data_IF_837615142833
#
_entry.id   IF_837615142833
#
_cell.length_a   1.000
_cell.length_b   1.000
_cell.length_c   1.000
_cell.angle_alpha   90.00
_cell.angle_beta   90.00
_cell.angle_gamma   90.00
#
_symmetry.space_group_name_H-M   'P 1'
#
loop_
_entity.id
_entity.type
_entity.pdbx_description
1 polymer ?
#
# COMPACT_ATOMS: atom_id res chain seq x y z
N UNK A 1 -25.86 -38.47 -16.63
CA UNK A 1 -24.55 -37.58 -17.39
C UNK A 1 -24.44 -36.05 -16.36
N UNK A 2 -23.45 -36.60 -15.74
CA UNK A 2 -23.20 -35.69 -15.25
C UNK A 2 -22.80 -34.15 -15.68
N UNK A 3 -23.67 -32.81 -15.47
CA UNK A 3 -23.26 -31.76 -15.65
C UNK A 3 -22.49 -30.88 -14.73
N UNK A 4 -21.19 -31.27 -14.99
CA UNK A 4 -20.00 -30.70 -14.42
C UNK A 4 -20.06 -29.04 -14.25
N UNK A 5 -20.46 -28.64 -13.32
CA UNK A 5 -20.70 -26.92 -13.23
C UNK A 5 -19.34 -26.98 -13.08
N UNK A 6 -18.92 -26.17 -14.51
CA UNK A 6 -17.76 -25.41 -14.61
C UNK A 6 -17.52 -24.10 -13.52
N UNK A 7 -16.90 -24.44 -12.24
CA UNK A 7 -16.70 -23.46 -11.50
C UNK A 7 -15.80 -22.26 -12.19
N UNK A 8 -16.53 -21.37 -12.70
CA UNK A 8 -16.22 -19.85 -13.07
C UNK A 8 -14.95 -20.00 -12.43
N UNK A 9 -13.58 -20.09 -12.45
CA UNK A 9 -12.81 -19.21 -11.98
C UNK A 9 -13.04 -17.66 -12.18
N UNK A 10 -13.13 -16.90 -11.23
CA UNK A 10 -12.44 -15.56 -11.55
C UNK A 10 -11.80 -14.86 -12.38
N UNK A 11 -11.81 -14.28 -13.32
CA UNK A 11 -10.82 -13.93 -13.89
C UNK A 11 -10.38 -12.81 -13.19
N UNK A 12 -8.76 -11.97 -13.34
CA UNK A 12 -8.54 -11.24 -13.01
C UNK A 12 -9.13 -9.94 -13.96
N UNK A 13 -10.16 -9.39 -13.52
CA UNK A 13 -10.47 -8.03 -14.31
C UNK A 13 -10.65 -7.21 -13.66
N UNK A 14 -10.78 -5.74 -14.67
CA UNK A 14 -11.12 -4.22 -13.89
C UNK A 14 -12.23 -3.73 -14.59
N UNK A 15 -12.93 -3.31 -13.56
CA UNK A 15 -14.06 -2.43 -13.93
C UNK A 15 -13.54 -0.55 -14.21
N UNK A 16 -14.60 -0.25 -14.68
CA UNK A 16 -14.15 1.03 -15.12
C UNK A 16 -14.06 1.91 -13.83
N UNK A 17 -14.58 1.66 -12.99
CA UNK A 17 -15.09 2.24 -11.68
C UNK A 17 -13.88 2.66 -10.44
N UNK A 18 -13.22 1.19 -10.80
CA UNK A 18 -12.28 0.70 -9.79
C UNK A 18 -11.23 1.28 -10.68
N UNK A 19 -10.38 1.28 -11.86
CA UNK A 19 -9.64 1.59 -12.67
C UNK A 19 -9.74 3.25 -12.19
N UNK A 20 -10.62 4.10 -12.31
CA UNK A 20 -10.98 5.34 -12.08
C UNK A 20 -10.68 5.79 -10.39
N UNK A 21 -10.98 4.81 -9.96
CA UNK A 21 -10.63 4.42 -7.76
C UNK A 21 -9.39 4.41 -7.68
N UNK A 22 -8.74 3.16 -8.37
CA UNK A 22 -7.50 3.53 -8.18
C UNK A 22 -6.19 4.77 -8.37
N UNK A 23 -6.70 5.12 -9.99
CA UNK A 23 -5.83 6.18 -10.56
C UNK A 23 -5.97 7.35 -8.98
N UNK A 24 -7.35 7.70 -9.21
CA UNK A 24 -7.86 8.62 -8.23
C UNK A 24 -7.06 8.83 -6.75
N UNK A 25 -6.84 7.41 -5.94
CA UNK A 25 -5.81 7.22 -4.99
C UNK A 25 -4.54 7.31 -5.07
N UNK A 26 -4.32 7.09 -6.48
CA UNK A 26 -2.76 6.89 -7.27
C UNK A 26 -2.45 8.25 -6.78
N UNK A 27 -3.55 9.08 -7.54
CA UNK A 27 -2.70 10.92 -7.99
C UNK A 27 -2.94 11.64 -6.35
N UNK A 28 -3.99 10.93 -5.69
CA UNK A 28 -4.92 12.10 -4.38
C UNK A 28 -3.42 11.45 -3.36
N UNK A 29 -3.20 10.46 -3.02
CA UNK A 29 -1.76 10.18 -2.36
C UNK A 29 -0.47 11.13 -2.57
N UNK A 30 -0.21 11.00 -3.67
CA UNK A 30 0.89 11.45 -4.20
C UNK A 30 0.75 12.76 -4.36
N UNK A 31 -0.19 13.81 -4.21
CA UNK A 31 -0.17 14.98 -4.22
C UNK A 31 -0.18 15.47 -2.49
N UNK A 32 -0.77 14.34 -1.57
CA UNK A 32 -1.06 14.71 -0.23
C UNK A 32 0.71 14.27 0.43
N UNK A 33 1.10 13.61 0.20
CA UNK A 33 2.98 13.22 0.63
C UNK A 33 3.65 14.41 -0.41
N UNK A 34 3.74 14.60 -1.36
CA UNK A 34 4.40 15.82 -1.77
C UNK A 34 3.58 17.28 -1.14
N UNK A 35 2.77 17.60 -0.32
CA UNK A 35 2.30 18.42 0.47
C UNK A 35 3.03 18.01 1.86
N UNK A 36 3.56 16.86 2.25
CA UNK A 36 3.61 16.74 3.71
C UNK A 36 5.50 17.33 3.09
N UNK A 37 5.90 16.74 2.13
CA UNK A 37 8.03 16.87 1.76
C UNK A 37 8.12 17.93 1.36
N UNK A 38 7.23 19.14 0.59
CA UNK A 38 7.34 20.28 0.03
C UNK A 38 5.96 21.28 0.03
N UNK A 39 5.95 21.67 1.54
CA UNK A 39 4.44 22.37 1.86
C UNK A 39 4.66 23.46 0.90
N UNK A 40 3.76 23.59 -0.35
CA UNK A 40 3.73 24.72 -1.08
C UNK A 40 3.40 25.62 -0.24
N UNK A 41 1.80 25.41 0.30
CA UNK A 41 1.25 26.42 0.75
C UNK A 41 1.79 27.21 2.14
N UNK A 42 3.33 26.70 2.63
CA UNK A 42 3.85 27.33 3.63
C UNK A 42 5.52 27.93 3.02
N UNK A 43 5.28 27.97 1.44
CA UNK A 43 6.96 28.70 1.30
C UNK A 43 7.26 27.66 0.45
N UNK A 44 7.50 26.77 0.01
CA UNK A 44 8.11 25.84 -0.57
C UNK A 44 8.37 25.78 -1.74
N UNK A 45 9.48 25.82 -2.68
CA UNK A 45 9.72 25.89 -4.28
C UNK A 45 8.93 25.21 -5.14
N UNK A 46 8.11 25.94 -5.84
CA UNK A 46 7.10 25.32 -6.62
C UNK A 46 7.74 24.50 -7.57
N UNK A 47 9.19 24.16 -8.06
CA UNK A 47 9.66 23.48 -8.68
C UNK A 47 10.23 21.82 -7.60
N UNK A 48 10.33 21.98 -6.45
CA UNK A 48 10.67 21.52 -5.46
C UNK A 48 9.45 20.53 -5.12
N UNK A 49 8.28 21.42 -4.95
CA UNK A 49 6.70 20.48 -5.05
C UNK A 49 6.42 19.81 -5.66
N UNK A 50 6.51 20.26 -7.54
CA UNK A 50 6.83 19.06 -8.76
C UNK A 50 7.73 17.86 -8.36
N UNK A 51 8.93 18.28 -8.03
CA UNK A 51 10.12 16.84 -7.78
C UNK A 51 9.14 15.95 -7.15
N UNK A 52 8.64 16.83 -5.79
CA UNK A 52 7.93 15.81 -4.56
C UNK A 52 6.75 14.79 -4.87
N UNK A 53 6.23 15.57 -6.17
CA UNK A 53 4.84 14.79 -6.68
C UNK A 53 5.12 13.72 -7.38
N UNK A 54 6.28 14.07 -8.27
CA UNK A 54 7.35 13.24 -9.42
C UNK A 54 7.91 12.14 -8.34
N UNK A 55 8.45 11.88 -7.33
CA UNK A 55 9.03 11.24 -6.32
C UNK A 55 7.62 10.25 -5.53
N UNK A 56 6.94 10.78 -5.08
CA UNK A 56 5.56 10.16 -4.65
C UNK A 56 5.03 9.14 -5.59
N UNK A 57 4.73 9.84 -6.41
CA UNK A 57 3.64 9.07 -8.20
C UNK A 57 4.41 7.52 -8.15
N UNK A 58 6.25 7.87 -7.74
CA UNK A 58 6.83 6.31 -8.14
C UNK A 58 7.17 5.74 -6.80
N UNK A 59 6.77 6.43 -5.88
CA UNK A 59 7.08 5.32 -4.34
C UNK A 59 5.97 5.58 -3.75
N UNK A 60 5.62 6.16 -3.19
CA UNK A 60 3.97 5.96 -2.59
C UNK A 60 2.97 5.02 -3.08
N UNK A 61 2.64 5.98 -4.54
CA UNK A 61 1.66 5.64 -5.08
C UNK A 61 1.71 4.20 -6.21
N UNK A 62 3.06 3.43 -6.10
CA UNK A 62 3.43 2.19 -6.85
C UNK A 62 2.91 1.24 -5.42
N UNK A 63 3.68 1.56 -3.95
CA UNK A 63 3.64 1.07 -3.25
C UNK A 63 2.22 1.00 -2.55
N UNK A 64 1.12 1.28 -2.38
CA UNK A 64 -0.22 1.15 -2.44
C UNK A 64 -0.97 0.72 -3.67
N UNK A 65 -0.65 1.10 -4.36
CA UNK A 65 -1.00 0.00 -5.68
C UNK A 65 -1.31 -1.24 -5.80
N UNK A 66 0.28 -1.49 -6.27
CA UNK A 66 0.53 -2.88 -5.83
C UNK A 66 0.19 -3.84 -4.29
N UNK A 67 0.13 -3.03 -3.39
CA UNK A 67 -0.24 -2.97 -2.19
C UNK A 67 -1.93 -4.09 -2.20
N UNK A 68 -2.47 -3.21 -2.55
CA UNK A 68 -4.24 -3.39 -2.80
C UNK A 68 -4.26 -4.06 -4.38
N UNK A 69 -3.90 -4.00 -5.19
CA UNK A 69 -3.60 -5.16 -6.72
C UNK A 69 -3.36 -6.50 -5.77
N UNK A 70 -2.34 -6.73 -4.67
CA UNK A 70 -2.05 -8.14 -4.28
C UNK A 70 -3.18 -8.58 -3.37
N UNK A 71 -4.19 -8.22 -2.52
CA UNK A 71 -4.73 -8.16 -2.04
C UNK A 71 -6.24 -8.69 -2.95
N UNK A 72 -6.62 -7.91 -4.21
CA UNK A 72 -7.61 -8.49 -5.32
C UNK A 72 -6.88 -9.51 -5.61
N UNK A 73 -5.76 -9.84 -6.23
CA UNK A 73 -4.95 -11.21 -6.90
C UNK A 73 -5.22 -12.33 -5.96
N UNK A 74 -4.94 -12.38 -4.70
CA UNK A 74 -4.76 -13.19 -4.12
C UNK A 74 -6.47 -13.74 -3.84
N UNK A 75 -7.15 -12.71 -3.63
CA UNK A 75 -8.86 -13.05 -3.67
C UNK A 75 -9.30 -13.80 -4.75
N UNK A 76 -9.25 -13.48 -5.56
CA UNK A 76 -9.28 -14.25 -7.35
C UNK A 76 -8.65 -15.17 -7.42
N UNK A 77 -7.66 -15.90 -6.54
CA UNK A 77 -7.08 -17.27 -6.82
C UNK A 77 -8.19 -17.94 -5.71
N UNK A 78 -8.46 -17.13 -5.07
CA UNK A 78 -9.41 -17.72 -4.15
C UNK A 78 -10.70 -17.87 -4.70
N UNK A 79 -11.17 -17.65 -5.84
CA UNK A 79 -12.84 -17.78 -5.87
C UNK A 79 -13.37 -17.06 -6.01
N UNK A 80 -13.04 -15.82 -5.36
CA UNK A 80 -13.68 -13.98 -4.67
C UNK A 80 -13.87 -13.50 -5.79
N UNK A 81 -14.65 -12.95 -6.36
CA UNK A 81 -14.93 -11.03 -6.96
C UNK A 81 -14.65 -10.29 -6.00
N UNK A 82 -13.82 -9.96 -6.25
CA UNK A 82 -12.82 -8.42 -5.49
C UNK A 82 -12.85 -7.46 -6.57
N UNK A 83 -13.36 -6.32 -6.36
CA UNK A 83 -12.81 -4.84 -6.33
C UNK A 83 -12.45 -3.81 -5.64
N UNK A 84 -11.08 -2.82 -5.90
CA UNK A 84 -10.42 -1.97 -5.25
C UNK A 84 -11.50 -0.49 -5.28
N UNK A 85 -12.18 0.09 -4.17
CA UNK A 85 -12.99 1.70 -4.04
C UNK A 85 -12.70 1.69 -3.45
N UNK A 86 -12.33 3.17 -3.64
CA UNK A 86 -11.38 4.33 -3.33
C UNK A 86 -12.12 4.73 -1.98
N UNK A 87 -12.44 5.06 -0.79
CA UNK A 87 -12.74 6.54 0.00
C UNK A 87 -12.46 7.67 0.01
N UNK A 88 -13.23 8.59 -0.71
CA UNK A 88 -13.30 9.68 -1.62
C UNK A 88 -13.32 10.49 -0.24
N UNK A 89 -13.88 10.28 0.96
CA UNK A 89 -13.63 11.02 2.25
C UNK A 89 -12.70 10.93 2.69
N UNK A 90 -12.30 9.88 2.99
CA UNK A 90 -10.32 9.75 3.49
C UNK A 90 -9.32 10.43 2.47
N UNK A 91 -9.63 10.19 1.35
CA UNK A 91 -8.65 10.62 0.42
C UNK A 91 -8.51 12.40 0.55
N UNK A 92 -9.68 13.13 0.96
CA UNK A 92 -9.89 14.16 0.85
C UNK A 92 -9.59 14.81 2.80
N UNK A 93 -9.71 13.79 3.06
CA UNK A 93 -9.02 13.77 4.46
C UNK A 93 -7.39 13.83 4.71
N UNK A 94 -7.01 13.18 3.79
CA UNK A 94 -5.60 12.50 3.48
C UNK A 94 -5.01 14.18 3.58
N UNK A 95 -5.32 14.69 2.10
CA UNK A 95 -5.27 16.15 1.41
C UNK A 95 -5.31 17.13 2.81
N UNK A 96 -5.97 17.18 3.37
CA UNK A 96 -6.28 18.48 4.76
C UNK A 96 -5.23 17.69 5.65
N UNK A 97 -4.91 16.85 6.14
CA UNK A 97 -4.38 16.54 7.39
C UNK A 97 -2.83 17.10 6.91
N UNK A 98 -2.54 16.21 5.42
CA UNK A 98 -1.07 17.02 4.72
C UNK A 98 -0.95 17.98 5.01
N UNK A 99 -2.00 18.93 4.55
CA UNK A 99 -1.40 20.28 4.78
C UNK A 99 -1.34 20.92 7.09
N UNK A 100 -1.68 20.38 7.44
CA UNK A 100 -1.04 20.89 8.64
C UNK A 100 -0.35 19.77 9.07
N UNK A 101 0.79 18.87 8.27
CA UNK A 101 1.89 18.32 8.45
C UNK A 101 1.73 17.29 8.74
N UNK A 102 0.49 16.26 9.09
CA UNK A 102 0.45 14.48 9.57
C UNK A 102 -0.32 14.25 8.00
N UNK A 103 0.15 12.95 8.14
CA UNK A 103 -0.62 12.22 6.65
C UNK A 103 -1.29 10.89 7.79
N UNK A 104 -2.45 10.80 7.19
CA UNK A 104 -3.24 9.38 7.73
C UNK A 104 -4.44 9.35 6.37
N UNK A 105 -3.94 8.30 6.22
CA UNK A 105 -5.11 7.49 5.16
C UNK A 105 -5.74 6.73 4.70
N UNK A 106 -7.14 6.32 5.09
CA UNK A 106 -7.65 4.92 4.29
C UNK A 106 -7.98 5.49 3.23
N UNK A 107 -6.96 5.12 2.12
CA UNK A 107 -7.26 5.30 0.87
C UNK A 107 -8.48 4.59 0.12
N UNK A 108 -8.99 3.49 0.70
CA UNK A 108 -10.11 2.71 0.00
C UNK A 108 -10.10 0.93 0.60
N UNK A 109 -11.05 0.34 0.18
CA UNK A 109 -10.32 -1.04 0.50
C UNK A 109 -10.47 -2.11 -1.03
N UNK A 110 -10.26 -2.82 -1.25
CA UNK A 110 -10.36 -4.35 -2.20
C UNK A 110 -12.23 -5.00 -1.20
N UNK A 111 -12.96 -4.69 -1.78
CA UNK A 111 -14.36 -5.58 -1.18
C UNK A 111 -14.21 -6.58 -2.19
N UNK A 112 -14.42 -8.08 -1.46
CA UNK A 112 -14.60 -9.26 -1.93
C UNK A 112 -15.59 -10.00 -1.49
N UNK A 113 -16.15 -10.46 -2.64
CA UNK A 113 -17.79 -11.24 -2.16
C UNK A 113 -17.53 -12.82 -2.82
N UNK A 114 -17.77 -13.59 -2.27
CA UNK A 114 -18.09 -14.93 -1.72
C UNK A 114 -17.94 -16.08 -0.44
N UNK A 115 -18.15 -16.83 -0.71
CA UNK A 115 -17.36 -18.05 0.98
C UNK A 115 -16.03 -17.89 1.06
N UNK A 116 -15.53 -17.06 1.83
CA UNK A 116 -14.01 -17.13 2.95
C UNK A 116 -14.22 -17.86 3.91
N UNK A 117 -13.25 -18.88 4.24
CA UNK A 117 -12.84 -19.11 5.31
C UNK A 117 -11.64 -18.08 6.20
N UNK A 118 -11.71 -18.47 7.34
CA UNK A 118 -10.77 -17.58 8.23
C UNK A 118 -9.11 -17.73 7.45
N UNK A 119 -8.69 -18.59 7.11
CA UNK A 119 -7.59 -19.08 6.17
C UNK A 119 -6.92 -17.66 5.37
N UNK A 120 -8.33 -18.35 4.30
CA UNK A 120 -7.93 -17.23 2.75
C UNK A 120 -8.03 -16.09 3.40
N UNK A 121 -9.18 -15.77 4.20
CA UNK A 121 -8.91 -14.33 4.72
C UNK A 121 -7.38 -13.59 5.26
N UNK A 122 -6.99 -14.60 6.25
CA UNK A 122 -5.74 -14.38 6.73
C UNK A 122 -4.58 -14.13 5.07
N UNK A 123 -4.70 -15.20 4.32
CA UNK A 123 -3.82 -14.90 2.90
C UNK A 123 -3.48 -13.43 2.35
N UNK A 124 -5.47 -13.35 1.98
CA UNK A 124 -5.54 -12.05 1.29
C UNK A 124 -4.99 -11.14 2.33
N UNK A 125 -5.27 -10.84 3.31
CA UNK A 125 -4.56 -9.90 4.21
C UNK A 125 -3.06 -9.25 4.62
N UNK A 126 -2.98 -11.09 4.59
CA UNK A 126 -0.89 -11.22 3.96
C UNK A 126 -0.31 -10.27 2.73
N UNK A 127 -0.91 -10.43 1.77
CA UNK A 127 -0.51 -10.07 0.50
C UNK A 127 0.29 -8.72 0.43
N UNK A 128 -0.98 -7.91 0.75
CA UNK A 128 -0.44 -6.37 0.85
C UNK A 128 0.98 -5.66 1.50
N UNK A 129 0.94 -6.48 2.80
CA UNK A 129 2.52 -6.32 3.14
C UNK A 129 3.49 -7.30 2.93
N UNK A 130 3.23 -8.39 2.30
CA UNK A 130 4.02 -9.40 2.02
C UNK A 130 4.74 -8.27 0.62
N UNK A 131 3.52 -7.78 -0.23
CA UNK A 131 4.24 -6.71 -1.53
C UNK A 131 4.84 -5.88 -1.01
N UNK A 132 4.46 -5.33 -0.21
CA UNK A 132 5.66 -3.90 0.25
C UNK A 132 6.88 -3.96 0.56
N UNK A 133 7.09 -5.70 1.62
CA UNK A 133 8.07 -6.20 2.13
C UNK A 133 9.19 -6.23 0.69
N UNK A 134 8.68 -6.77 -0.25
CA UNK A 134 9.48 -7.39 -2.06
C UNK A 134 9.45 -5.86 -2.45
N UNK A 135 8.94 -5.04 -2.33
CA UNK A 135 9.11 -3.81 -2.77
C UNK A 135 10.25 -2.93 -2.41
N UNK A 136 10.29 -3.20 -0.98
CA UNK A 136 11.19 -2.63 -0.07
C UNK A 136 12.99 -3.01 -1.00
N UNK A 137 12.56 -4.32 -0.88
CA UNK A 137 13.98 -4.89 -1.15
C UNK A 137 14.52 -4.90 -2.59
N UNK A 138 13.46 -4.28 -3.32
CA UNK A 138 13.67 -3.99 -5.02
C UNK A 138 13.74 -2.46 -5.23
N UNK A 139 13.73 -1.66 -4.45
CA UNK A 139 13.94 -0.24 -3.94
C UNK A 139 15.27 0.21 -3.64
N UNK A 140 15.68 -1.29 -2.66
CA UNK A 140 16.97 -0.93 -1.97
C UNK A 140 18.18 -1.24 -2.98
N UNK A 141 18.34 -1.89 -4.08
CA UNK A 141 19.91 -1.03 -4.30
C UNK A 141 19.19 0.09 -5.55
N UNK A 142 18.48 0.69 -5.53
CA UNK A 142 19.12 2.03 -6.45
C UNK A 142 19.16 3.18 -5.16
N UNK A 143 19.34 2.65 -3.96
CA UNK A 143 19.95 3.93 -3.20
C UNK A 143 21.92 4.09 -3.33
N UNK A 144 22.32 3.22 -4.37
CA UNK A 144 23.59 3.56 -4.70
C UNK A 144 24.17 4.37 -5.68
N UNK A 145 23.01 4.83 -6.25
CA UNK A 145 22.65 6.08 -7.53
C UNK A 145 23.11 7.39 -6.54
N UNK A 146 23.58 7.99 -7.32
CA UNK A 146 23.18 9.49 -6.87
C UNK A 146 22.42 10.40 -7.48
N UNK A 147 22.34 11.29 -6.80
CA UNK A 147 20.70 12.51 -6.71
C UNK A 147 18.97 11.79 -6.84
N UNK A 148 18.28 12.11 -7.37
CA UNK A 148 17.10 11.69 -7.56
C UNK A 148 16.78 10.59 -7.78
N UNK A 149 17.53 9.36 -8.88
CA UNK A 149 17.71 7.94 -8.37
C UNK A 149 17.80 7.32 -7.09
N UNK A 150 19.10 7.68 -6.23
CA UNK A 150 18.90 7.21 -4.76
C UNK A 150 17.95 7.71 -3.82
N UNK A 151 17.36 8.81 -4.11
CA UNK A 151 16.59 9.34 -3.85
C UNK A 151 14.96 8.81 -3.84
N UNK A 152 14.97 8.14 -5.16
CA UNK A 152 13.56 7.28 -5.14
C UNK A 152 14.14 5.91 -4.65
N UNK A 153 15.03 5.41 -4.49
CA UNK A 153 15.79 3.99 -3.50
C UNK A 153 15.54 4.49 -2.34
N UNK A 154 15.98 5.48 -1.50
CA UNK A 154 15.82 5.50 0.01
C UNK A 154 14.35 5.71 0.14
N UNK A 155 13.63 6.77 -0.63
CA UNK A 155 12.53 6.62 -0.44
C UNK A 155 10.83 5.74 -0.53
N UNK A 156 11.54 4.99 -1.57
CA UNK A 156 10.98 3.65 -2.07
C UNK A 156 11.16 2.17 -0.90
N UNK A 157 12.04 2.38 -0.13
CA UNK A 157 12.77 1.37 0.79
C UNK A 157 11.97 1.76 2.10
N UNK A 158 11.99 3.35 1.93
CA UNK A 158 10.95 3.35 3.52
C UNK A 158 9.99 3.65 3.44
N UNK A 159 9.01 4.42 2.72
CA UNK A 159 7.59 4.01 2.41
C UNK A 159 7.36 2.73 2.85
N UNK A 160 7.74 1.53 1.64
CA UNK A 160 7.57 0.33 1.37
C UNK A 160 7.64 -0.67 3.03
N UNK A 161 8.65 -0.39 3.67
CA UNK A 161 8.58 -0.50 4.91
C UNK A 161 7.68 -0.21 5.93
N UNK A 162 7.30 1.24 5.87
CA UNK A 162 6.49 1.51 6.55
C UNK A 162 5.13 1.60 6.66
N UNK A 163 4.32 1.25 5.06
CA UNK A 163 3.11 0.44 4.89
C UNK A 163 3.21 -0.86 5.12
N UNK A 164 4.32 -1.69 5.24
CA UNK A 164 4.17 -2.93 5.39
C UNK A 164 4.08 -2.79 7.39
N UNK A 165 4.56 -2.31 7.98
CA UNK A 165 4.64 -2.19 9.21
C UNK A 165 3.07 -1.53 9.97
N UNK A 166 2.50 -0.55 9.15
CA UNK A 166 1.69 0.01 9.89
C UNK A 166 0.40 -0.66 9.31
N UNK A 167 0.26 -1.62 8.25
CA UNK A 167 -0.74 -2.84 7.77
C UNK A 167 -0.65 -3.28 8.72
N UNK A 168 0.22 -3.80 9.27
CA UNK A 168 0.40 -5.29 10.19
C UNK A 168 0.00 -4.95 11.30
N UNK A 169 -0.36 -3.72 11.99
CA UNK A 169 -0.73 -3.08 13.22
C UNK A 169 -2.03 -3.98 13.49
N UNK A 170 -2.44 -4.61 14.47
CA UNK A 170 -3.47 -5.22 14.92
C UNK A 170 -4.92 -5.00 14.82
N UNK A 171 -5.54 -3.11 14.53
CA UNK A 171 -5.94 -2.87 14.96
C UNK A 171 -6.83 -2.28 13.93
N UNK A 172 -8.28 -1.86 13.83
CA UNK A 172 -9.56 -0.92 13.29
C UNK A 172 -9.59 -2.33 11.75
N UNK A 173 -9.28 -1.62 10.50
CA UNK A 173 -9.47 -2.40 8.98
C UNK A 173 -8.05 -2.72 8.61
N UNK A 174 -7.09 -2.70 9.52
CA UNK A 174 -5.25 -2.69 9.21
C UNK A 174 -5.67 -4.27 8.91
N UNK A 175 -4.39 -4.69 7.89
CA UNK A 175 -4.36 -6.19 7.57
C UNK A 175 -4.15 -7.00 8.92
N UNK A 176 -2.94 -6.49 10.04
CA UNK A 176 -2.47 -7.46 10.45
C UNK A 176 -3.84 -8.05 11.63
N UNK A 177 -4.78 -7.14 11.75
CA UNK A 177 -6.34 -7.92 12.55
C UNK A 177 -6.37 -8.85 11.93
N UNK A 178 -6.74 -9.02 10.48
CA UNK A 178 -6.77 -10.24 10.04
C UNK A 178 -6.32 -11.18 10.13
N UNK A 179 -5.21 -11.20 9.76
CA UNK A 179 -3.65 -11.63 9.92
C UNK A 179 -3.67 -12.82 11.20
N UNK A 180 -3.69 -11.74 12.37
CA UNK A 180 -3.68 -12.57 13.84
C UNK A 180 -4.68 -13.19 14.19
N UNK A 181 -5.62 -13.09 13.71
CA UNK A 181 -6.98 -14.23 14.21
C UNK A 181 -7.04 -15.44 13.29
N UNK A 182 -6.26 -15.23 12.28
CA UNK A 182 -6.06 -16.46 11.49
C UNK A 182 -4.66 -17.24 11.97
N UNK A 183 -3.53 -16.84 12.14
CA UNK A 183 -2.21 -17.52 12.52
C UNK A 183 -1.59 -16.08 13.77
N UNK A 184 -1.72 -16.40 14.72
CA UNK A 184 -0.33 -15.86 15.49
C UNK A 184 1.01 -15.77 15.27
N UNK A 185 1.42 -16.94 15.01
CA UNK A 185 2.67 -17.32 14.27
C UNK A 185 3.19 -16.93 13.23
N UNK A 186 2.12 -16.26 11.83
CA UNK A 186 2.66 -16.00 10.82
C UNK A 186 2.72 -14.49 11.07
N UNK A 187 1.25 -13.69 11.81
CA UNK A 187 1.22 -12.34 11.91
C UNK A 187 2.83 -11.82 12.98
N UNK A 188 3.01 -12.84 13.90
CA UNK A 188 4.11 -11.91 14.82
C UNK A 188 5.48 -12.28 14.12
N UNK A 189 5.40 -12.74 12.64
CA UNK A 189 6.78 -13.53 11.64
C UNK A 189 6.49 -12.19 10.96
N UNK A 190 5.62 -11.49 10.19
CA UNK A 190 5.21 -10.75 8.95
C UNK A 190 5.37 -9.43 9.86
N UNK A 191 4.81 -8.89 11.23
CA UNK A 191 4.76 -7.73 11.60
C UNK A 191 6.05 -7.50 12.27
N UNK A 192 6.85 -8.46 12.83
CA UNK A 192 8.82 -8.66 13.38
C UNK A 192 9.06 -8.36 12.36
N UNK A 193 9.24 -8.84 11.16
CA UNK A 193 9.80 -8.69 9.66
C UNK A 193 9.52 -7.13 9.51
N UNK A 194 8.58 -6.70 9.50
CA UNK A 194 8.43 -5.49 9.02
C UNK A 194 9.00 -4.31 9.79
N UNK A 195 8.53 -3.95 11.39
CA UNK A 195 9.35 -3.14 12.35
C UNK A 195 11.26 -3.18 12.46
N UNK A 196 10.85 -4.60 12.09
CA UNK A 196 13.10 -4.65 12.47
C UNK A 196 13.09 -4.06 11.32
N UNK A 197 12.88 -4.18 10.45
CA UNK A 197 13.63 -3.74 8.67
C UNK A 197 13.09 -2.56 8.62
N UNK A 198 12.42 -1.91 8.65
CA UNK A 198 11.46 -0.28 9.06
C UNK A 198 12.86 0.26 9.84
N UNK A 199 13.03 -0.31 11.43
CA UNK A 199 13.86 0.41 12.70
C UNK A 199 15.35 0.08 12.28
N UNK A 200 15.38 -0.92 12.04
CA UNK A 200 16.86 -1.23 11.16
C UNK A 200 17.72 -0.39 9.80
N UNK A 201 16.22 0.00 8.75
CA UNK A 201 16.52 1.02 7.72
C UNK A 201 16.74 2.36 8.22
N UNK A 202 15.80 3.12 9.06
CA UNK A 202 16.05 4.31 9.68
C UNK A 202 17.03 4.19 10.67
N UNK A 203 17.59 3.19 11.32
CA UNK A 203 18.73 3.65 12.41
C UNK A 203 20.30 3.49 11.16
N UNK A 204 19.88 2.81 10.08
CA UNK A 204 21.41 2.71 9.32
C UNK A 204 21.66 3.89 8.53
N UNK A 205 20.54 4.16 7.65
CA UNK A 205 20.50 4.70 6.97
C UNK A 205 19.46 6.63 6.87
N UNK A 206 18.65 6.80 8.36
CA UNK A 206 18.21 7.62 8.24
C UNK A 206 16.53 7.76 8.03
N UNK A 207 16.15 8.94 8.23
CA UNK A 207 14.61 9.19 7.62
C UNK A 207 14.46 9.95 6.35
N UNK A 208 15.77 10.49 5.75
CA UNK A 208 16.03 11.35 4.94
C UNK A 208 17.70 11.39 4.12
#
# INVERSE_FOLDING_TARGET
MSVGTRRHDPELTFSRTELRDLVVAWIVLSIAFALLLAPIHRGADAGVFLLMIGLSLVTVGVAFLLHELAHKVVAIEYGQLAEFRADYQWLFLAVMFALVGFLFAAPGAVYHRGRITVEENGHIALAGPVTNLVLAVLFFPLMIFPGFLGLIGHMGVLINLFLAAFNMIPFGPLDGKTVLEWSTPVFALAFGASVLSLVGFILVFGFW
#
